data_IF_900062272012
#
_entry.id   IF_900062272012
#
_cell.length_a   1.000
_cell.length_b   1.000
_cell.length_c   1.000
_cell.angle_alpha   90.00
_cell.angle_beta   90.00
_cell.angle_gamma   90.00
#
_symmetry.space_group_name_H-M   'P 1'
#
loop_
_entity.id
_entity.type
_entity.pdbx_description
1 polymer ?
#
# COMPACT_ATOMS: atom_id res chain seq x y z
N UNK A 1 -10.01 12.27 -0.42
CA UNK A 1 -9.45 11.21 0.56
C UNK A 1 -9.65 11.74 2.04
N UNK A 2 -10.01 11.24 3.05
CA UNK A 2 -9.47 11.54 4.33
C UNK A 2 -8.33 11.03 5.20
N UNK A 3 -7.41 11.57 5.68
CA UNK A 3 -6.61 10.58 6.49
C UNK A 3 -6.72 11.58 8.18
N UNK A 4 -7.00 10.25 9.12
CA UNK A 4 -6.82 11.10 10.63
C UNK A 4 -5.81 9.98 11.13
N UNK A 5 -5.26 10.55 12.16
CA UNK A 5 -3.98 10.39 12.52
C UNK A 5 -4.65 10.33 13.97
N UNK A 6 -4.24 9.56 14.71
CA UNK A 6 -5.23 9.42 16.36
C UNK A 6 -4.11 8.27 17.59
N UNK A 7 -4.46 8.30 18.80
CA UNK A 7 -3.46 7.81 19.44
C UNK A 7 -4.34 6.68 19.87
N UNK A 8 -3.70 5.00 20.06
CA UNK A 8 -4.40 4.04 20.69
C UNK A 8 -3.76 4.11 21.95
N UNK A 9 -4.93 4.59 23.18
CA UNK A 9 -4.41 4.85 24.58
C UNK A 9 -4.27 3.47 25.03
N UNK A 10 -5.19 2.41 24.43
CA UNK A 10 -4.82 0.95 24.70
C UNK A 10 -3.23 0.65 25.06
N UNK A 11 -2.57 0.53 24.10
CA UNK A 11 -1.70 0.49 23.42
C UNK A 11 -0.34 0.49 23.93
N UNK A 12 0.00 1.48 25.33
CA UNK A 12 0.51 2.03 26.19
C UNK A 12 1.92 1.42 26.45
N UNK A 13 2.87 1.70 25.88
CA UNK A 13 4.57 0.85 25.69
C UNK A 13 5.18 0.94 27.29
N UNK A 14 6.47 0.38 27.43
CA UNK A 14 7.04 0.09 29.29
C UNK A 14 7.16 1.47 29.62
N UNK A 15 7.44 2.54 28.46
CA UNK A 15 7.50 4.04 28.83
C UNK A 15 6.57 4.70 28.60
N UNK A 16 5.20 4.33 28.98
CA UNK A 16 4.66 4.99 28.88
C UNK A 16 4.04 5.96 27.70
N UNK A 17 4.44 5.40 26.77
CA UNK A 17 4.11 6.18 25.41
C UNK A 17 2.73 5.54 24.27
N UNK A 18 1.92 6.08 23.90
CA UNK A 18 0.96 5.55 22.95
C UNK A 18 1.27 5.55 21.66
N UNK A 19 0.84 4.38 20.85
CA UNK A 19 1.25 4.34 19.87
C UNK A 19 0.15 5.17 18.66
N UNK A 20 0.98 5.75 17.84
CA UNK A 20 0.20 6.80 16.84
C UNK A 20 -0.56 5.78 15.80
N UNK A 21 -1.61 5.65 15.04
CA UNK A 21 -2.15 5.31 15.01
C UNK A 21 -3.22 6.30 13.26
N UNK A 22 -2.97 5.34 12.11
CA UNK A 22 -3.69 6.20 11.21
C UNK A 22 -5.25 5.16 10.59
N UNK A 23 -5.74 6.29 9.60
CA UNK A 23 -7.37 5.89 9.70
C UNK A 23 -7.67 6.44 8.03
N UNK A 24 -7.50 6.00 7.31
CA UNK A 24 -7.52 6.15 5.75
C UNK A 24 -8.92 6.02 5.30
N UNK A 25 -9.85 7.13 5.04
CA UNK A 25 -11.19 7.26 4.12
C UNK A 25 -11.49 7.74 3.24
N UNK A 26 -11.33 7.12 2.17
CA UNK A 26 -12.05 7.19 0.62
C UNK A 26 -13.62 6.73 0.01
N UNK A 27 -14.42 7.25 0.56
CA UNK A 27 -15.75 7.43 0.09
C UNK A 27 -16.20 6.63 1.76
N UNK A 28 -16.82 5.49 1.12
CA UNK A 28 -17.20 4.78 2.46
C UNK A 28 -16.82 3.94 2.33
N UNK A 29 -15.79 3.71 2.08
CA UNK A 29 -14.42 2.49 2.83
C UNK A 29 -13.49 2.91 4.14
N UNK A 30 -13.09 2.23 4.26
CA UNK A 30 -12.30 2.66 5.52
C UNK A 30 -11.15 1.99 6.07
N UNK A 31 -9.86 1.83 5.93
CA UNK A 31 -8.35 0.96 6.42
C UNK A 31 -8.08 1.92 7.45
N UNK A 32 -7.38 1.36 8.54
CA UNK A 32 -7.10 1.79 9.60
C UNK A 32 -4.90 1.50 9.90
N UNK A 33 -4.36 1.76 10.00
CA UNK A 33 -2.75 1.64 9.44
C UNK A 33 -1.87 2.03 10.93
N UNK A 34 -0.89 0.82 11.32
CA UNK A 34 -0.03 1.85 12.31
C UNK A 34 0.96 2.76 11.84
N UNK A 35 1.21 4.15 12.67
CA UNK A 35 2.24 4.94 12.31
C UNK A 35 3.96 3.94 12.14
N UNK A 36 3.76 3.21 12.91
CA UNK A 36 4.88 2.83 13.93
C UNK A 36 5.77 3.32 14.86
N UNK A 37 5.07 4.74 15.22
CA UNK A 37 5.55 5.59 15.73
C UNK A 37 4.48 5.95 17.43
N UNK A 38 5.15 6.30 18.54
CA UNK A 38 4.51 6.22 19.70
C UNK A 38 4.82 7.68 20.30
N UNK A 39 4.49 8.62 21.21
CA UNK A 39 4.36 9.68 21.64
C UNK A 39 3.96 9.54 22.90
N UNK A 40 4.56 10.49 24.08
CA UNK A 40 3.78 10.82 25.22
C UNK A 40 2.43 11.24 24.76
N UNK A 41 1.21 10.57 25.43
CA UNK A 41 -0.31 10.61 25.61
C UNK A 41 -0.76 12.63 25.90
N UNK A 42 -0.13 13.09 26.83
CA UNK A 42 0.19 14.36 26.96
C UNK A 42 0.28 15.33 26.44
N UNK A 43 1.32 15.33 25.56
CA UNK A 43 1.90 16.36 24.04
C UNK A 43 1.14 15.90 22.86
N UNK A 44 -0.10 14.77 23.10
CA UNK A 44 -0.93 14.94 21.52
C UNK A 44 -2.14 16.14 21.52
N UNK A 45 -1.69 16.46 20.54
CA UNK A 45 -3.25 17.42 20.11
C UNK A 45 -3.91 16.56 18.99
N UNK A 46 -5.02 15.69 19.38
CA UNK A 46 -5.88 15.35 18.87
C UNK A 46 -6.93 16.29 17.75
N UNK A 47 -6.74 17.59 17.73
CA UNK A 47 -7.46 18.57 16.81
C UNK A 47 -6.56 18.67 15.50
N UNK A 48 -4.97 18.88 16.06
CA UNK A 48 -4.21 18.78 14.92
C UNK A 48 -3.57 17.53 14.65
N UNK A 49 -4.01 16.64 14.95
CA UNK A 49 -3.33 15.30 14.83
C UNK A 49 -1.47 15.39 14.62
N UNK A 50 -1.23 16.21 15.52
CA UNK A 50 0.42 16.26 15.65
C UNK A 50 0.81 16.58 17.03
N UNK A 51 1.93 16.07 17.62
CA UNK A 51 2.73 16.24 19.01
C UNK A 51 3.18 17.74 18.96
N UNK A 52 2.40 18.75 20.30
CA UNK A 52 2.86 19.26 20.38
C UNK A 52 3.91 19.87 21.28
N UNK A 53 4.32 20.68 21.06
CA UNK A 53 5.95 21.10 22.14
C UNK A 53 7.31 21.53 20.67
N UNK A 54 8.40 22.08 20.79
CA UNK A 54 9.32 22.16 20.16
C UNK A 54 10.35 21.65 20.41
N UNK A 55 10.46 20.11 21.38
CA UNK A 55 11.06 19.42 21.11
C UNK A 55 11.98 18.64 20.40
N UNK A 56 13.21 18.06 20.12
CA UNK A 56 13.86 17.22 18.98
C UNK A 56 12.70 16.12 18.65
N UNK A 57 12.45 15.58 19.57
CA UNK A 57 11.09 14.24 19.49
C UNK A 57 9.80 15.18 18.75
N UNK A 58 9.53 15.99 19.19
CA UNK A 58 8.25 16.24 18.88
C UNK A 58 8.46 16.79 17.20
N UNK A 59 9.20 17.79 16.84
CA UNK A 59 9.62 18.17 15.35
C UNK A 59 9.99 16.87 14.69
N UNK A 60 10.81 15.75 15.08
CA UNK A 60 11.13 14.46 14.71
C UNK A 60 9.57 13.56 13.94
N UNK A 61 9.31 13.62 15.32
CA UNK A 61 7.58 12.68 15.14
C UNK A 61 6.98 13.53 14.26
N UNK A 62 6.54 14.26 14.12
CA UNK A 62 6.10 15.29 13.31
C UNK A 62 6.10 15.59 11.88
N UNK A 63 7.69 15.51 11.79
CA UNK A 63 8.38 15.56 10.32
C UNK A 63 8.08 13.61 9.56
N UNK A 64 8.13 13.17 10.55
CA UNK A 64 7.58 11.77 9.93
C UNK A 64 6.24 11.29 9.48
N UNK A 65 5.14 11.76 10.69
CA UNK A 65 3.41 11.68 10.41
C UNK A 65 3.55 12.54 8.92
N UNK A 66 4.24 13.61 8.58
CA UNK A 66 3.82 14.24 7.25
C UNK A 66 4.54 13.90 6.25
N UNK A 67 5.75 12.95 6.46
CA UNK A 67 6.17 12.19 5.30
C UNK A 67 4.97 11.10 4.77
N UNK A 68 4.90 10.65 5.83
CA UNK A 68 3.70 9.44 6.11
C UNK A 68 2.43 9.79 5.06
N UNK A 69 1.82 11.06 5.67
CA UNK A 69 0.81 11.56 5.08
C UNK A 69 1.15 11.71 3.57
N UNK A 70 2.12 12.79 2.72
CA UNK A 70 2.49 12.41 1.91
C UNK A 70 2.54 11.39 0.96
N UNK A 71 2.85 10.24 1.57
CA UNK A 71 3.35 8.59 0.85
C UNK A 71 1.49 8.09 0.87
N UNK A 72 0.70 8.55 1.80
CA UNK A 72 -0.55 7.77 1.55
C UNK A 72 -0.94 8.75 0.52
N UNK A 73 -1.22 10.13 0.62
CA UNK A 73 -1.66 11.03 -1.08
C UNK A 73 -0.89 10.47 -2.26
N UNK A 74 0.11 10.15 -2.50
CA UNK A 74 0.84 9.48 -2.99
C UNK A 74 0.18 8.00 -3.64
N UNK A 75 0.12 7.16 -2.57
CA UNK A 75 -0.36 6.31 -2.98
C UNK A 75 -2.33 6.33 -3.68
N UNK A 76 -2.73 6.77 -3.69
CA UNK A 76 -3.95 7.42 -3.49
C UNK A 76 -4.19 7.98 -4.96
N UNK A 77 -3.19 9.15 -4.69
CA UNK A 77 -3.14 9.50 -6.98
C UNK A 77 -2.85 8.16 -7.41
N UNK A 78 -1.49 7.44 -7.38
CA UNK A 78 -1.27 6.33 -8.31
C UNK A 78 -2.66 5.26 -8.58
N UNK A 79 -3.34 4.86 -7.64
CA UNK A 79 -4.45 4.01 -7.62
C UNK A 79 -5.38 4.77 -8.75
N UNK A 80 -6.28 6.00 -8.77
CA UNK A 80 -6.97 7.11 -9.00
C UNK A 80 -6.53 7.13 -10.73
N UNK A 81 -4.80 7.15 -11.01
CA UNK A 81 -4.26 7.24 -12.13
C UNK A 81 -4.32 6.42 -13.04
N UNK A 82 -4.91 4.78 -12.02
CA UNK A 82 -5.01 3.59 -12.71
C UNK A 82 -6.36 3.06 -13.31
N UNK A 83 -7.16 3.83 -13.18
CA UNK A 83 -8.64 3.92 -13.46
C UNK A 83 -9.45 2.56 -13.44
N UNK A 84 -8.84 1.89 -12.26
CA UNK A 84 -9.23 0.16 -11.59
C UNK A 84 -10.21 0.97 -10.54
N UNK A 85 -11.43 0.27 -9.99
CA UNK A 85 -11.75 0.31 -8.73
C UNK A 85 -11.02 0.45 -7.82
N UNK A 86 -10.78 0.58 -7.10
CA UNK A 86 -9.54 -0.08 -4.98
C UNK A 86 -10.59 0.66 -4.15
N UNK A 87 -10.13 0.40 -3.30
CA UNK A 87 -10.15 0.45 -1.96
C UNK A 87 -9.94 1.09 -0.67
N UNK A 88 -10.13 1.03 0.43
CA UNK A 88 -9.47 1.65 1.37
C UNK A 88 -8.20 1.20 1.82
N UNK A 89 -8.02 -0.49 1.42
CA UNK A 89 -7.12 -1.71 1.95
C UNK A 89 -6.25 -1.61 0.89
N UNK A 90 -6.30 -1.16 -0.30
CA UNK A 90 -5.44 -0.56 -1.51
C UNK A 90 -4.49 -0.20 -1.36
N UNK A 91 -5.23 1.26 -0.77
CA UNK A 91 -4.53 2.93 -0.72
C UNK A 91 -3.18 2.21 0.44
N UNK A 92 -3.63 1.19 1.91
CA UNK A 92 -2.76 1.14 2.84
C UNK A 92 -2.00 0.15 2.23
N UNK A 93 -1.86 -0.88 1.63
CA UNK A 93 -1.42 -1.49 1.13
C UNK A 93 0.02 -0.80 0.47
N UNK A 94 -0.75 -0.30 -0.43
CA UNK A 94 0.41 0.45 -1.49
C UNK A 94 1.45 1.56 -0.56
N UNK A 95 0.97 2.14 0.17
CA UNK A 95 1.85 2.98 1.06
C UNK A 95 2.77 2.53 1.95
N UNK A 96 2.02 1.28 2.55
CA UNK A 96 2.74 0.56 3.64
C UNK A 96 4.25 -0.47 2.84
N UNK A 97 3.81 -0.38 1.56
CA UNK A 97 5.28 -0.94 0.94
C UNK A 97 4.94 -2.45 0.54
N UNK A 98 3.47 -2.61 0.54
CA UNK A 98 2.93 -3.98 0.64
C UNK A 98 2.18 -4.24 -0.41
N UNK A 99 2.36 -3.11 -1.64
CA UNK A 99 1.86 -3.10 -2.67
C UNK A 99 3.40 -2.94 -3.65
N UNK A 100 4.36 -3.69 -3.41
CA UNK A 100 4.92 -4.70 -4.31
C UNK A 100 4.84 -6.65 -4.14
N UNK A 101 4.16 -6.70 -4.88
CA UNK A 101 4.47 -8.60 -4.24
C UNK A 101 3.22 -9.29 -3.74
N UNK A 102 1.75 -8.97 -3.97
CA UNK A 102 0.88 -9.63 -4.08
C UNK A 102 0.46 -9.42 -5.53
N UNK A 103 0.89 -9.34 -6.69
CA UNK A 103 0.43 -10.03 -7.65
C UNK A 103 0.66 -11.65 -7.68
N UNK A 104 -0.07 -12.79 -7.78
CA UNK A 104 0.00 -14.11 -8.03
C UNK A 104 0.98 -13.73 -9.65
N UNK A 105 2.18 -14.85 -9.10
CA UNK A 105 2.96 -14.48 -10.61
C UNK A 105 2.48 -15.18 -12.13
N UNK A 106 1.29 -15.23 -11.98
CA UNK A 106 0.23 -15.51 -13.49
C UNK A 106 -0.47 -14.39 -13.81
N UNK A 107 -1.07 -13.75 -12.31
CA UNK A 107 -1.53 -12.52 -12.70
C UNK A 107 -0.05 -11.16 -12.96
N UNK A 108 0.83 -11.53 -12.95
CA UNK A 108 1.88 -10.66 -12.99
C UNK A 108 2.32 -10.90 -14.76
N UNK A 109 2.35 -11.69 -14.83
CA UNK A 109 2.24 -12.39 -16.09
C UNK A 109 1.48 -12.26 -17.57
N UNK A 110 0.53 -12.19 -16.63
CA UNK A 110 -0.96 -11.55 -17.50
C UNK A 110 -1.14 -9.97 -18.23
N UNK A 111 -0.64 -9.26 -16.91
CA UNK A 111 0.00 -7.65 -17.04
C UNK A 111 0.88 -7.36 -18.28
N UNK A 112 2.23 -8.27 -18.04
CA UNK A 112 3.43 -8.36 -19.17
C UNK A 112 2.59 -8.73 -20.34
N UNK A 113 1.66 -9.64 -21.00
CA UNK A 113 1.22 -9.67 -21.76
C UNK A 113 0.32 -9.22 -22.51
N UNK A 114 -0.22 -7.89 -21.63
CA UNK A 114 -1.00 -7.09 -22.25
C UNK A 114 -0.33 -6.16 -22.77
N UNK A 115 0.35 -5.86 -22.45
CA UNK A 115 1.51 -4.72 -22.32
C UNK A 115 2.54 -5.03 -23.84
N UNK A 116 2.79 -6.33 -23.88
CA UNK A 116 3.52 -6.96 -24.84
C UNK A 116 2.36 -6.71 -26.06
N UNK A 117 1.61 -6.93 -26.08
CA UNK A 117 -0.02 -6.62 -27.20
C UNK A 117 -0.41 -5.20 -28.03
N UNK A 118 0.23 -4.76 -26.95
CA UNK A 118 0.01 -3.42 -27.47
C UNK A 118 1.04 -3.03 -29.07
N UNK A 119 2.28 -3.67 -28.75
CA UNK A 119 3.85 -4.14 -29.03
C UNK A 119 3.47 -4.28 -30.21
N UNK A 120 2.53 -5.05 -30.78
CA UNK A 120 2.23 -6.10 -32.11
C UNK A 120 2.36 -5.26 -33.19
N UNK A 121 3.34 -5.88 -34.30
CA UNK A 121 3.04 -5.07 -35.28
C UNK A 121 4.28 -3.33 -35.06
N UNK A 122 4.79 -3.28 -33.92
CA UNK A 122 5.85 -2.11 -33.56
C UNK A 122 7.33 -3.35 -33.47
N UNK A 123 7.31 -3.73 -32.50
CA UNK A 123 8.58 -4.72 -32.14
C UNK A 123 8.14 -6.11 -32.12
N UNK A 124 7.06 -6.15 -31.78
CA UNK A 124 6.46 -7.65 -30.99
C UNK A 124 5.82 -8.11 -32.58
N UNK A 125 6.35 -9.87 -32.55
CA UNK A 125 5.35 -10.42 -33.58
C UNK A 125 3.73 -11.34 -33.16
N UNK A 126 3.14 -11.31 -33.75
CA UNK A 126 2.29 -11.91 -33.56
C UNK A 126 2.23 -13.12 -32.83
N UNK A 127 2.96 -14.21 -33.14
CA UNK A 127 3.26 -15.25 -32.45
C UNK A 127 3.99 -15.61 -31.46
N UNK A 128 5.08 -14.38 -31.13
CA UNK A 128 5.77 -13.87 -29.67
C UNK A 128 4.80 -14.08 -28.80
N UNK A 129 3.17 -13.79 -28.62
CA UNK A 129 2.17 -13.14 -27.76
C UNK A 129 1.44 -14.60 -27.38
N UNK A 130 1.75 -15.32 -28.54
CA UNK A 130 1.17 -16.84 -28.25
C UNK A 130 2.19 -17.73 -27.28
N UNK A 131 3.30 -17.44 -27.47
CA UNK A 131 4.35 -18.24 -26.59
C UNK A 131 4.11 -17.59 -25.12
N UNK A 132 4.22 -16.61 -24.65
CA UNK A 132 4.02 -15.88 -23.63
C UNK A 132 2.62 -16.09 -23.42
N UNK A 133 1.21 -16.73 -23.54
CA UNK A 133 0.48 -17.20 -22.65
C UNK A 133 0.59 -18.86 -22.81
N UNK A 134 1.35 -19.23 -23.83
CA UNK A 134 1.38 -20.93 -23.77
C UNK A 134 2.40 -21.04 -22.37
N UNK A 135 3.48 -20.09 -22.09
CA UNK A 135 4.46 -19.65 -20.76
C UNK A 135 3.79 -19.72 -19.64
N UNK A 136 2.48 -18.84 -19.47
CA UNK A 136 1.81 -18.45 -18.33
C UNK A 136 1.19 -20.08 -17.84
N UNK A 137 0.90 -20.34 -18.93
CA UNK A 137 -0.31 -21.53 -18.68
C UNK A 137 0.57 -23.09 -18.03
N UNK A 138 1.67 -23.00 -18.15
CA UNK A 138 2.81 -24.21 -17.95
C UNK A 138 2.79 -23.61 -17.08
N UNK A 139 3.29 -22.09 -16.60
CA UNK A 139 3.78 -22.11 -15.03
C UNK A 139 2.53 -21.84 -14.18
N UNK A 140 1.36 -22.09 -14.68
CA UNK A 140 0.24 -22.27 -13.91
C UNK A 140 -0.01 -23.51 -13.07
N UNK A 141 0.13 -24.01 -14.56
CA UNK A 141 0.26 -25.93 -14.19
C UNK A 141 1.28 -26.53 -13.41
N UNK A 142 2.47 -26.08 -13.48
CA UNK A 142 3.72 -26.48 -12.95
C UNK A 142 3.43 -25.64 -11.23
N UNK A 143 2.85 -24.39 -10.84
CA UNK A 143 2.19 -24.20 -9.08
C UNK A 143 1.57 -24.97 -8.92
N UNK A 144 0.46 -25.34 -9.21
CA UNK A 144 -1.25 -26.47 -8.88
C UNK A 144 -0.22 -27.91 -8.43
N UNK A 145 0.94 -28.43 -9.57
CA UNK A 145 1.03 -29.16 -9.49
C UNK A 145 2.21 -29.80 -8.50
N UNK A 146 3.03 -29.34 -8.45
CA UNK A 146 4.21 -29.45 -7.48
C UNK A 146 3.95 -28.40 -6.01
N UNK A 147 3.20 -27.66 -5.72
CA UNK A 147 2.90 -27.07 -4.66
C UNK A 147 1.81 -27.28 -4.21
N UNK A 148 0.88 -27.64 -5.01
CA UNK A 148 -0.46 -28.09 -4.61
C UNK A 148 -1.37 -26.83 -4.16
N UNK A 149 -1.09 -25.77 -4.67
CA UNK A 149 -1.72 -24.66 -4.40
C UNK A 149 -2.19 -23.81 -5.45
N UNK A 150 -3.46 -22.86 -5.83
CA UNK A 150 -3.54 -22.22 -6.56
C UNK A 150 -2.13 -20.87 -6.33
N UNK A 151 -1.85 -20.51 -7.39
CA UNK A 151 -1.37 -19.37 -7.34
C UNK A 151 -1.68 -17.98 -6.78
#
# INVERSE_FOLDING_TARGET
MKVLLYLKKSGLDKSGKAPIMGRITPGRNVAQFSCKLSCNPELWNPRESRVDGKSREAVEINGRLESLLLSVQSAYQALLSKGCPFDATDVKELFQGSVQTRCMLIERLDILIREKKEHIGIDIKRETISNYYTTRNNLRTFIEDKYKVED
#
